data_IF_260510414823
#
_entry.id   IF_260510414823
#
_cell.length_a   1.000
_cell.length_b   1.000
_cell.length_c   1.000
_cell.angle_alpha   90.00
_cell.angle_beta   90.00
_cell.angle_gamma   90.00
#
_symmetry.space_group_name_H-M   'P 1'
#
loop_
_entity.id
_entity.type
_entity.pdbx_description
1 polymer ?
#
# COMPACT_ATOMS: atom_id res chain seq x y z
N UNK A 1 -12.71 -19.68 -10.48
CA UNK A 1 -13.89 -20.63 -9.06
C UNK A 1 -12.31 -21.96 -8.34
N UNK A 2 -13.01 -23.31 -9.46
CA UNK A 2 -12.28 -24.14 -9.39
C UNK A 2 -10.56 -24.22 -8.98
N UNK A 3 -9.57 -22.76 -9.45
CA UNK A 3 -8.45 -22.92 -8.80
C UNK A 3 -8.12 -22.31 -7.77
N UNK A 4 -8.82 -21.08 -7.76
CA UNK A 4 -8.77 -20.49 -6.33
C UNK A 4 -9.64 -21.57 -4.94
N UNK A 5 -10.36 -22.51 -5.33
CA UNK A 5 -10.71 -23.61 -4.52
C UNK A 5 -9.34 -24.49 -3.95
N UNK A 6 -9.05 -24.81 -5.32
CA UNK A 6 -7.54 -25.51 -4.91
C UNK A 6 -6.55 -25.15 -4.46
N UNK A 7 -6.12 -23.79 -5.02
CA UNK A 7 -4.92 -22.90 -4.17
C UNK A 7 -5.14 -22.46 -2.42
N UNK A 8 -6.30 -22.48 -2.22
CA UNK A 8 -6.78 -22.52 -0.94
C UNK A 8 -7.20 -23.63 -0.22
N UNK A 9 -7.24 -24.95 -0.97
CA UNK A 9 -7.34 -26.15 -0.08
C UNK A 9 -8.61 -26.43 -0.04
N UNK A 10 -9.78 -25.88 -0.54
CA UNK A 10 -11.21 -26.26 0.03
C UNK A 10 -11.72 -26.41 -0.77
N UNK A 11 -13.26 -27.42 -0.36
CA UNK A 11 -14.31 -27.75 -1.62
C UNK A 11 -14.20 -26.94 -1.97
N UNK A 12 -15.02 -26.78 -3.73
CA UNK A 12 -15.52 -25.94 -4.40
C UNK A 12 -17.06 -25.46 -3.79
N UNK A 13 -17.66 -26.29 -3.74
CA UNK A 13 -18.71 -25.99 -2.66
C UNK A 13 -18.46 -25.28 -1.65
N UNK A 14 -17.66 -25.34 -0.72
CA UNK A 14 -17.48 -24.08 0.08
C UNK A 14 -17.13 -22.60 -0.49
N UNK A 15 -15.98 -22.67 -1.14
CA UNK A 15 -16.25 -21.62 -2.00
C UNK A 15 -17.27 -20.93 -2.62
N UNK A 16 -18.00 -21.13 -3.20
CA UNK A 16 -19.39 -21.29 -3.38
C UNK A 16 -20.31 -20.94 -2.50
N UNK A 17 -20.52 -21.23 -1.47
CA UNK A 17 -21.14 -21.07 -0.37
C UNK A 17 -21.26 -19.41 -0.07
N UNK A 18 -20.02 -19.23 0.03
CA UNK A 18 -19.77 -18.00 0.30
C UNK A 18 -19.40 -16.56 -0.97
N UNK A 19 -18.86 -17.37 -1.58
CA UNK A 19 -18.92 -16.15 -3.05
C UNK A 19 -19.56 -17.60 -4.56
N UNK A 20 -21.15 -16.68 -4.54
CA UNK A 20 -21.62 -17.11 -5.35
C UNK A 20 -21.08 -17.26 -6.73
N UNK A 21 -20.29 -16.22 -7.35
CA UNK A 21 -19.25 -16.35 -8.29
C UNK A 21 -18.23 -15.16 -8.62
N UNK A 22 -17.27 -15.01 -9.41
CA UNK A 22 -15.80 -14.61 -9.01
C UNK A 22 -16.23 -13.46 -9.23
N UNK A 23 -17.13 -12.62 -9.29
CA UNK A 23 -17.17 -11.22 -9.21
C UNK A 23 -17.29 -10.87 -7.77
N UNK A 24 -18.10 -11.41 -6.85
CA UNK A 24 -18.52 -11.61 -5.53
C UNK A 24 -16.94 -11.66 -4.87
N UNK A 25 -16.50 -13.07 -5.04
CA UNK A 25 -15.29 -13.16 -4.68
C UNK A 25 -14.24 -12.06 -4.60
N UNK A 26 -14.54 -11.15 -5.65
CA UNK A 26 -13.57 -10.39 -6.03
C UNK A 26 -13.66 -9.19 -5.17
N UNK A 27 -15.19 -8.87 -5.52
CA UNK A 27 -15.36 -7.49 -4.50
C UNK A 27 -14.90 -7.97 -2.85
N UNK A 28 -15.75 -9.28 -2.65
CA UNK A 28 -14.64 -9.25 -0.93
C UNK A 28 -13.29 -9.17 -0.77
N UNK A 29 -12.67 -9.49 -1.87
CA UNK A 29 -11.32 -9.38 -1.75
C UNK A 29 -10.83 -8.10 -1.76
N UNK A 30 -11.32 -6.75 -2.57
CA UNK A 30 -11.09 -5.55 -2.72
C UNK A 30 -10.96 -5.45 -1.18
N UNK A 31 -12.26 -5.35 -0.32
CA UNK A 31 -13.19 -4.57 0.27
C UNK A 31 -11.93 -5.48 1.22
N UNK A 32 -11.46 -6.56 1.30
CA UNK A 32 -10.45 -7.20 2.49
C UNK A 32 -9.29 -6.14 2.44
N UNK A 33 -8.68 -6.45 0.98
CA UNK A 33 -7.75 -5.84 0.67
C UNK A 33 -6.80 -4.46 1.47
N UNK A 34 -8.10 -3.65 1.04
CA UNK A 34 -8.54 -2.17 1.18
C UNK A 34 -8.69 -1.97 3.22
N UNK A 35 -9.52 -2.81 3.65
CA UNK A 35 -9.09 -2.77 5.33
C UNK A 35 -7.90 -3.28 5.38
N UNK A 36 -7.36 -4.20 5.44
CA UNK A 36 -5.74 -4.67 5.83
C UNK A 36 -5.01 -3.34 5.35
N UNK A 37 -4.97 -2.94 4.64
CA UNK A 37 -3.80 -1.68 3.62
C UNK A 37 -4.35 -0.80 4.39
N UNK A 38 -5.26 0.13 5.21
CA UNK A 38 -5.58 1.06 6.02
C UNK A 38 -4.86 0.61 7.74
N UNK A 39 -5.47 -0.56 7.81
CA UNK A 39 -5.51 -0.98 9.22
C UNK A 39 -3.50 -1.05 9.72
N UNK A 40 -2.91 -1.51 8.46
CA UNK A 40 -1.50 -2.08 8.52
C UNK A 40 -0.64 -0.19 8.76
N UNK A 41 -1.17 0.81 8.17
CA UNK A 41 -0.96 2.41 7.83
C UNK A 41 -1.17 2.42 9.20
N UNK A 42 -2.37 2.46 9.77
CA UNK A 42 -3.12 3.22 11.07
C UNK A 42 -2.13 3.22 11.88
N UNK A 43 -1.15 1.57 12.22
CA UNK A 43 -0.77 1.12 13.09
C UNK A 43 0.46 0.86 13.14
N UNK A 44 1.08 1.62 11.90
CA UNK A 44 1.96 1.96 11.52
C UNK A 44 2.48 3.76 12.81
N UNK A 45 1.14 3.98 12.93
CA UNK A 45 1.22 5.07 14.01
C UNK A 45 1.61 6.81 13.06
N UNK A 46 1.41 7.07 11.87
CA UNK A 46 1.73 7.76 10.90
C UNK A 46 2.04 9.28 12.01
N UNK A 47 0.87 9.71 13.14
CA UNK A 47 0.45 10.68 13.69
C UNK A 47 1.68 10.87 14.73
N UNK A 48 2.43 9.96 15.04
CA UNK A 48 3.31 9.76 15.92
C UNK A 48 4.87 10.31 15.75
N UNK A 49 5.66 10.86 16.92
CA UNK A 49 7.15 11.20 16.13
C UNK A 49 7.45 11.80 15.52
N UNK A 50 8.79 11.93 14.90
CA UNK A 50 9.48 12.81 14.13
C UNK A 50 8.62 12.36 12.65
N UNK A 51 8.25 13.26 11.67
CA UNK A 51 8.14 12.34 9.96
C UNK A 51 9.05 11.58 9.52
N UNK A 52 10.18 11.73 9.90
CA UNK A 52 11.01 10.65 9.07
C UNK A 52 10.86 9.32 9.48
N UNK A 53 11.00 9.30 11.02
CA UNK A 53 10.93 8.10 11.95
C UNK A 53 9.40 7.08 11.20
N UNK A 54 7.83 8.66 11.13
CA UNK A 54 6.82 7.85 11.28
C UNK A 54 6.95 7.68 9.66
N UNK A 55 7.64 7.76 8.79
CA UNK A 55 7.56 7.64 7.21
C UNK A 55 8.28 6.31 7.19
N UNK A 56 8.86 5.83 7.63
CA UNK A 56 9.93 4.50 7.89
C UNK A 56 9.15 3.65 8.44
N UNK A 57 7.82 4.01 9.48
CA UNK A 57 7.17 2.61 9.66
C UNK A 57 6.24 2.40 8.72
N UNK A 58 5.37 3.35 8.07
CA UNK A 58 4.35 3.87 7.19
C UNK A 58 5.01 2.85 5.92
N UNK A 59 6.73 3.18 5.04
CA UNK A 59 6.96 2.29 4.08
C UNK A 59 7.08 0.72 5.08
N UNK A 60 7.40 0.50 5.93
CA UNK A 60 7.67 -1.03 6.29
C UNK A 60 6.36 -1.85 6.27
N UNK A 61 5.43 -0.72 7.09
CA UNK A 61 3.47 -1.33 7.04
C UNK A 61 3.54 -1.51 5.72
N UNK A 62 3.37 -0.96 4.46
CA UNK A 62 3.02 -0.97 3.02
C UNK A 62 3.64 -2.44 2.61
N UNK A 63 4.97 -2.13 2.86
CA UNK A 63 5.52 -3.40 1.99
C UNK A 63 5.03 -4.64 2.43
N UNK A 64 4.92 -4.86 3.87
CA UNK A 64 4.76 -5.78 4.46
C UNK A 64 3.21 -6.60 4.14
N UNK A 65 2.40 -5.37 3.55
CA UNK A 65 1.19 -6.05 2.89
C UNK A 65 0.95 -6.05 1.88
N UNK A 66 2.19 -5.57 0.80
CA UNK A 66 2.48 -5.41 -0.61
C UNK A 66 1.45 -6.32 -1.60
N UNK A 67 1.25 -7.29 -1.11
CA UNK A 67 0.85 -8.35 -2.29
C UNK A 67 -1.19 -7.03 -2.42
N UNK A 68 -1.47 -7.87 -1.51
CA UNK A 68 -2.91 -6.79 -0.90
C UNK A 68 -2.47 -5.36 -2.22
N UNK A 69 -1.68 -4.42 -2.17
CA UNK A 69 -1.64 -3.27 -2.70
C UNK A 69 -1.39 -3.77 -4.20
N UNK A 70 -0.46 -4.59 -4.49
CA UNK A 70 -0.31 -5.21 -6.05
C UNK A 70 -2.02 -5.50 -6.50
N UNK A 71 -2.75 -6.28 -5.90
CA UNK A 71 -4.04 -6.62 -6.10
C UNK A 71 -4.72 -5.38 -6.54
N UNK A 72 -4.62 -4.04 -5.18
CA UNK A 72 -5.64 -3.30 -5.30
C UNK A 72 -5.14 -2.30 -6.47
N UNK A 73 -4.00 -2.09 -7.00
CA UNK A 73 -3.39 -1.33 -8.29
C UNK A 73 -3.36 -2.03 -9.51
N UNK A 74 -3.45 -3.40 -9.41
CA UNK A 74 -2.94 -4.45 -10.77
C UNK A 74 -3.97 -4.07 -11.88
N UNK A 75 -5.22 -3.61 -11.46
CA UNK A 75 -5.94 -3.05 -12.52
C UNK A 75 -6.99 -2.10 -11.76
N UNK A 76 -6.80 -0.86 -12.60
CA UNK A 76 -7.11 0.81 -12.63
C UNK A 76 -8.87 0.73 -11.91
N UNK A 77 -10.26 -0.46 -12.55
CA UNK A 77 -10.91 -0.53 -12.61
C UNK A 77 -11.61 -1.24 -11.08
N UNK A 78 -10.50 -2.05 -10.60
CA UNK A 78 -11.34 -2.52 -8.84
C UNK A 78 -11.40 -1.65 -8.51
N UNK A 79 -10.74 -0.25 -7.98
CA UNK A 79 -11.35 0.68 -7.53
C UNK A 79 -12.21 1.67 -7.80
N UNK A 80 -11.90 1.80 -9.55
CA UNK A 80 -13.31 2.85 -9.67
C UNK A 80 -14.41 2.31 -9.04
N UNK A 81 -15.27 1.22 -8.79
CA UNK A 81 -16.27 0.34 -8.41
C UNK A 81 -16.74 0.41 -7.03
N UNK A 82 -15.47 1.07 -6.44
CA UNK A 82 -16.05 1.12 -4.55
C UNK A 82 -16.50 2.36 -4.78
N UNK A 83 -17.69 2.04 -3.57
CA UNK A 83 -18.30 3.56 -3.22
C UNK A 83 -17.16 4.56 -2.43
N UNK A 84 -17.18 5.75 -2.31
CA UNK A 84 -16.04 6.52 -1.53
C UNK A 84 -15.92 6.53 -0.48
N UNK A 85 -16.88 5.50 0.45
CA UNK A 85 -16.45 5.42 1.55
C UNK A 85 -15.83 3.86 2.15
N UNK A 86 -15.59 3.15 1.12
CA UNK A 86 -14.82 2.14 0.65
C UNK A 86 -13.50 2.58 -0.09
N UNK A 87 -13.22 3.27 -0.23
CA UNK A 87 -11.86 4.04 -0.61
C UNK A 87 -10.83 3.68 0.45
N UNK A 88 -9.13 3.43 0.34
CA UNK A 88 -8.46 3.63 1.41
C UNK A 88 -8.38 5.22 2.10
N UNK A 89 -8.07 5.19 3.01
CA UNK A 89 -7.88 6.17 3.50
C UNK A 89 -6.26 6.85 3.04
N UNK A 90 -6.04 7.74 2.38
CA UNK A 90 -4.91 8.42 1.95
C UNK A 90 -4.60 9.53 2.79
N UNK A 91 -5.36 9.94 4.14
CA UNK A 91 -5.43 10.99 4.66
C UNK A 91 -3.92 10.89 5.75
N UNK A 92 -4.06 9.60 6.16
CA UNK A 92 -2.50 9.53 6.85
C UNK A 92 -1.13 9.60 6.13
N UNK A 93 -1.11 9.51 4.80
CA UNK A 93 0.19 9.57 4.64
C UNK A 93 0.27 11.14 3.56
N UNK A 94 -0.86 11.95 3.30
CA UNK A 94 -1.06 13.26 2.99
C UNK A 94 -0.75 14.05 4.25
N UNK A 95 -1.03 13.77 5.15
CA UNK A 95 -0.93 14.38 6.83
C UNK A 95 0.21 14.24 7.35
N UNK A 96 0.91 12.94 7.03
CA UNK A 96 1.92 12.67 7.33
C UNK A 96 3.25 13.65 6.87
N UNK A 97 2.90 13.63 5.27
CA UNK A 97 4.25 14.79 4.20
C UNK A 97 3.60 16.14 4.63
N UNK A 98 2.57 16.91 4.33
CA UNK A 98 2.19 17.94 4.98
C UNK A 98 2.64 18.32 6.54
N UNK A 99 2.78 17.49 7.68
CA UNK A 99 3.23 17.51 8.76
C UNK A 99 4.99 17.83 8.84
N UNK A 100 5.78 16.67 7.95
CA UNK A 100 7.00 16.88 7.40
C UNK A 100 7.47 18.49 6.96
N UNK A 101 6.96 18.66 5.80
CA UNK A 101 6.61 19.59 5.38
C UNK A 101 6.61 20.68 6.18
N UNK A 102 6.04 21.13 7.48
CA UNK A 102 5.86 21.86 7.56
C UNK A 102 6.92 22.12 9.21
N UNK A 103 7.83 20.91 9.48
CA UNK A 103 8.71 20.52 10.22
C UNK A 103 9.87 21.16 9.63
N UNK A 104 9.95 20.91 8.24
CA UNK A 104 11.19 21.24 7.34
C UNK A 104 12.08 20.04 7.19
N UNK A 105 11.45 19.24 7.66
CA UNK A 105 12.24 17.66 7.28
C UNK A 105 12.19 17.05 5.82
N UNK A 106 10.79 17.30 5.11
CA UNK A 106 10.66 17.36 4.18
C UNK A 106 10.67 17.99 2.96
N UNK A 107 11.05 17.96 1.63
CA UNK A 107 10.58 18.82 0.45
C UNK A 107 9.71 20.30 0.56
N UNK A 108 9.90 21.46 0.63
CA UNK A 108 8.82 21.91 0.86
C UNK A 108 8.26 22.40 -0.72
N UNK A 109 9.15 22.34 -1.68
CA UNK A 109 8.83 23.10 -2.82
C UNK A 109 8.06 21.62 -3.77
N UNK A 110 8.51 20.68 -3.35
CA UNK A 110 7.24 19.64 -4.09
C UNK A 110 5.89 19.54 -3.54
N UNK A 111 4.87 19.39 -4.34
CA UNK A 111 4.02 19.09 -3.62
C UNK A 111 3.71 17.73 -3.21
N UNK A 112 2.72 17.79 -2.15
CA UNK A 112 1.96 16.85 -1.04
C UNK A 112 1.63 15.43 -2.24
N UNK A 113 0.70 15.74 -3.19
CA UNK A 113 0.46 14.64 -4.05
C UNK A 113 1.57 14.15 -4.91
N UNK A 114 2.44 14.84 -5.43
CA UNK A 114 3.72 14.29 -5.94
C UNK A 114 4.66 13.45 -4.90
N UNK A 115 5.04 13.83 -4.01
CA UNK A 115 5.67 12.87 -2.78
C UNK A 115 4.78 11.64 -2.65
N UNK A 116 3.49 11.69 -2.32
CA UNK A 116 2.94 10.47 -2.35
C UNK A 116 2.78 9.60 -3.32
N UNK A 117 2.85 9.90 -4.55
CA UNK A 117 2.57 9.50 -6.22
C UNK A 117 4.28 8.78 -6.29
N UNK A 118 5.01 9.09 -6.10
CA UNK A 118 6.35 8.69 -5.86
C UNK A 118 6.45 7.70 -5.26
N UNK A 119 6.37 7.98 -3.83
CA UNK A 119 6.16 6.70 -2.74
C UNK A 119 5.26 5.72 -3.14
N UNK A 120 4.02 5.75 -3.86
CA UNK A 120 3.82 4.78 -4.01
C UNK A 120 4.07 3.65 -5.18
N UNK A 121 4.61 4.88 -5.82
CA UNK A 121 5.35 3.86 -7.31
C UNK A 121 6.64 3.52 -6.73
N UNK A 122 7.46 3.62 -6.15
CA UNK A 122 8.74 3.13 -5.02
C UNK A 122 8.32 1.30 -4.40
N UNK A 123 6.92 1.62 -3.32
CA UNK A 123 6.43 0.77 -2.77
C UNK A 123 5.95 -0.59 -4.08
N UNK A 124 5.54 0.55 -5.05
CA UNK A 124 4.68 -1.03 -6.18
C UNK A 124 5.94 -1.55 -6.65
N UNK A 125 6.66 -0.47 -7.33
CA UNK A 125 7.99 -1.45 -8.13
C UNK A 125 8.84 -2.63 -7.13
N UNK A 126 8.68 -1.90 -6.12
CA UNK A 126 9.52 -2.77 -5.07
C UNK A 126 8.78 -4.08 -4.24
N UNK A 127 7.86 -4.27 -4.26
CA UNK A 127 6.77 -5.28 -4.26
C UNK A 127 6.97 -6.10 -5.34
N UNK A 128 6.80 -5.33 -6.53
CA UNK A 128 6.53 -6.47 -7.80
C UNK A 128 7.97 -6.77 -8.06
N UNK A 129 9.12 -6.31 -8.07
CA UNK A 129 10.09 -7.03 -8.07
C UNK A 129 10.32 -7.77 -6.65
N UNK A 130 10.09 -7.97 -5.99
CA UNK A 130 10.47 -8.95 -4.62
C UNK A 130 9.31 -10.02 -5.27
N UNK A 131 8.22 -10.12 -6.12
CA UNK A 131 7.47 -10.98 -6.78
C UNK A 131 7.58 -11.68 -7.40
N UNK A 132 8.31 -10.83 -8.47
CA UNK A 132 9.22 -11.75 -9.33
C UNK A 132 10.90 -12.38 -9.21
N UNK A 133 11.15 -11.89 -7.84
CA UNK A 133 12.04 -12.61 -7.13
C UNK A 133 13.04 -12.00 -8.15
N UNK A 134 13.36 -10.46 -8.48
CA UNK A 134 14.10 -9.61 -8.67
C UNK A 134 14.78 -9.44 -8.03
N UNK A 135 14.67 -8.94 -6.11
CA UNK A 135 14.86 -8.55 -4.94
C UNK A 135 14.41 -9.40 -4.07
N UNK A 136 15.25 -9.35 -3.14
CA UNK A 136 14.87 -10.11 -1.81
C UNK A 136 13.65 -9.29 -1.05
N UNK A 137 12.85 -10.15 -0.93
CA UNK A 137 11.76 -9.37 0.38
C UNK A 137 12.24 -8.48 1.68
N UNK A 138 13.19 -8.88 1.97
CA UNK A 138 13.52 -8.28 3.61
C UNK A 138 14.47 -7.27 2.52
N UNK A 139 14.82 -6.89 1.37
CA UNK A 139 15.62 -5.64 1.17
C UNK A 139 14.25 -4.43 0.60
N UNK A 140 13.76 -4.87 -0.26
CA UNK A 140 12.69 -4.17 -0.37
C UNK A 140 11.86 -2.58 0.44
N UNK A 141 12.05 -2.64 1.31
CA UNK A 141 11.65 -1.79 2.58
C UNK A 141 12.99 -0.73 2.62
N UNK A 142 13.54 -1.46 2.82
CA UNK A 142 15.05 -0.63 2.60
C UNK A 142 15.80 0.19 1.65
N UNK A 143 15.39 -0.26 0.39
CA UNK A 143 15.33 0.15 -0.83
C UNK A 143 14.63 0.98 -1.28
N UNK A 144 13.44 0.90 -0.79
CA UNK A 144 12.20 2.19 -0.92
C UNK A 144 12.41 3.92 0.47
N UNK A 145 12.79 3.15 1.35
CA UNK A 145 13.51 4.67 2.36
C UNK A 145 14.59 5.09 1.72
N UNK A 146 15.91 4.42 0.87
CA UNK A 146 16.67 5.18 0.90
C UNK A 146 16.37 5.70 -0.16
N UNK A 147 16.19 5.47 -1.12
CA UNK A 147 15.82 6.08 -2.68
C UNK A 147 14.62 7.31 -2.47
N UNK A 148 13.39 6.88 -1.57
CA UNK A 148 12.64 8.38 -1.18
C UNK A 148 13.57 9.32 -0.50
N UNK A 149 13.90 8.97 0.94
CA UNK A 149 14.98 9.94 1.59
C UNK A 149 15.89 10.43 0.71
N UNK A 150 16.90 10.01 0.19
CA UNK A 150 17.76 10.48 -0.80
C UNK A 150 17.36 11.12 -1.59
N UNK A 151 16.12 11.28 -2.15
CA UNK A 151 14.98 12.04 -3.39
C UNK A 151 14.97 13.04 -2.55
N UNK A 152 14.29 13.41 -1.40
CA UNK A 152 13.40 13.95 -0.78
C UNK A 152 13.78 15.02 0.28
N UNK A 153 15.46 14.60 0.42
CA UNK A 153 15.96 16.36 1.23
C UNK A 153 16.12 17.29 0.46
N UNK A 154 15.87 18.54 0.68
CA UNK A 154 16.01 19.61 0.93
C UNK A 154 18.16 19.73 0.28
N UNK A 155 18.04 19.97 -0.86
CA UNK A 155 18.93 20.37 -1.40
C UNK A 155 19.60 21.74 -0.54
N UNK A 156 20.85 21.34 -0.05
CA UNK A 156 21.74 22.48 0.53
C UNK A 156 22.38 23.05 -0.33
#
# INVERSE_FOLDING_TARGET
MPEIAKAAGVGRTTVHRYFPDRESLINATIVDSVQVVTAAVAAAAPEDGCPVDAMRRVINAMISVGNRLLFLFDDPNLLRDLPPEAMPDNSYLTNLIARGQAEGVFDPESSTQWLEHALYGLVMWACQDSKDGLMPQHAAAPAVIRTFERGMRCRD
#
